data_IF_803940208522
#
_entry.id   IF_803940208522
#
_cell.length_a   1.000
_cell.length_b   1.000
_cell.length_c   1.000
_cell.angle_alpha   90.00
_cell.angle_beta   90.00
_cell.angle_gamma   90.00
#
_symmetry.space_group_name_H-M   'P 1'
#
loop_
_entity.id
_entity.type
_entity.pdbx_description
1 polymer ?
#
# COMPACT_ATOMS: atom_id res chain seq x y z
N UNK A 1 3.36 -14.96 -6.62
CA UNK A 1 3.92 -15.48 -7.63
C UNK A 1 3.84 -16.33 -8.53
N UNK A 2 2.20 -16.34 -8.90
CA UNK A 2 1.09 -16.56 -9.89
C UNK A 2 1.47 -15.66 -11.31
N UNK A 3 0.88 -14.41 -11.23
CA UNK A 3 0.60 -13.24 -11.93
C UNK A 3 2.16 -13.28 -12.90
N UNK A 4 3.45 -13.76 -12.20
CA UNK A 4 4.61 -13.90 -13.61
C UNK A 4 4.80 -14.89 -14.31
N UNK A 5 4.06 -16.05 -13.81
CA UNK A 5 4.11 -17.69 -14.81
C UNK A 5 3.10 -16.96 -15.59
N UNK A 6 1.74 -16.30 -15.49
CA UNK A 6 0.70 -16.02 -16.70
C UNK A 6 1.47 -15.32 -17.98
N UNK A 7 1.89 -14.29 -17.29
CA UNK A 7 2.96 -13.31 -18.42
C UNK A 7 3.86 -13.74 -19.13
N UNK A 8 4.49 -15.18 -18.86
CA UNK A 8 5.53 -15.58 -19.44
C UNK A 8 5.03 -16.42 -20.49
N UNK A 9 3.88 -17.00 -20.49
CA UNK A 9 3.12 -18.20 -20.86
C UNK A 9 2.27 -17.40 -22.41
N UNK A 10 1.69 -16.42 -21.89
CA UNK A 10 0.62 -15.37 -23.15
C UNK A 10 2.05 -15.11 -23.87
N UNK A 11 3.20 -14.67 -23.58
CA UNK A 11 4.40 -14.03 -24.64
C UNK A 11 4.81 -15.06 -25.28
N UNK A 12 4.70 -16.52 -25.61
CA UNK A 12 5.03 -17.95 -26.16
C UNK A 12 4.08 -17.95 -26.94
N UNK A 13 3.00 -17.67 -26.56
CA UNK A 13 1.58 -18.70 -27.93
C UNK A 13 1.91 -16.85 -28.73
N UNK A 14 1.72 -16.14 -28.47
CA UNK A 14 1.31 -14.88 -29.06
C UNK A 14 2.63 -15.12 -30.12
N UNK A 15 3.75 -15.44 -29.90
CA UNK A 15 5.30 -15.24 -30.84
C UNK A 15 5.06 -16.48 -32.15
N UNK A 16 4.28 -17.71 -31.50
CA UNK A 16 4.58 -18.82 -32.56
C UNK A 16 2.98 -18.16 -33.88
N UNK A 17 2.19 -17.63 -32.95
CA UNK A 17 1.05 -17.36 -33.52
C UNK A 17 1.27 -16.20 -35.15
N UNK A 18 1.88 -15.15 -34.53
CA UNK A 18 2.72 -14.41 -35.52
C UNK A 18 3.41 -14.92 -36.60
N UNK A 19 4.82 -15.99 -36.60
CA UNK A 19 5.45 -16.82 -36.83
C UNK A 19 4.85 -17.50 -37.62
N UNK A 20 3.40 -18.12 -37.97
CA UNK A 20 2.67 -18.78 -38.58
C UNK A 20 1.76 -18.20 -39.81
N UNK A 21 1.22 -17.16 -39.11
CA UNK A 21 0.86 -16.22 -40.20
C UNK A 21 1.95 -15.55 -40.95
N UNK A 22 2.80 -15.70 -41.08
CA UNK A 22 3.87 -14.74 -42.04
C UNK A 22 4.77 -15.85 -42.53
N UNK A 23 4.56 -17.16 -42.51
CA UNK A 23 5.11 -18.12 -43.44
C UNK A 23 4.10 -18.53 -44.49
N UNK A 24 2.49 -18.33 -44.57
CA UNK A 24 1.61 -18.61 -45.15
C UNK A 24 1.53 -17.57 -46.69
N UNK A 25 2.55 -16.70 -46.61
CA UNK A 25 2.51 -15.46 -47.78
C UNK A 25 4.28 -15.42 -48.32
N UNK A 26 4.43 -16.15 -49.39
CA UNK A 26 5.74 -16.31 -49.75
C UNK A 26 6.62 -15.16 -49.91
N UNK A 27 7.71 -15.48 -49.92
CA UNK A 27 8.53 -13.68 -50.22
C UNK A 27 9.11 -12.98 -49.17
N UNK A 28 9.89 -13.52 -47.69
CA UNK A 28 10.37 -12.41 -47.14
C UNK A 28 12.11 -12.81 -47.07
N UNK A 29 12.93 -12.32 -47.98
CA UNK A 29 14.28 -12.22 -47.87
C UNK A 29 15.19 -12.91 -46.15
N UNK A 30 15.68 -13.82 -46.32
CA UNK A 30 16.35 -14.15 -45.24
C UNK A 30 17.03 -13.28 -44.38
N UNK A 31 17.47 -12.36 -45.20
CA UNK A 31 18.57 -10.83 -44.57
C UNK A 31 17.03 -10.04 -43.43
N UNK A 32 15.81 -10.36 -43.59
CA UNK A 32 15.34 -9.15 -42.84
C UNK A 32 14.81 -10.28 -41.72
N UNK A 33 14.62 -11.66 -41.48
CA UNK A 33 14.37 -11.47 -40.10
C UNK A 33 15.25 -11.79 -39.02
N UNK A 34 16.46 -11.93 -39.12
CA UNK A 34 17.38 -10.94 -38.15
C UNK A 34 17.21 -9.86 -37.32
N UNK A 35 16.77 -9.17 -38.47
CA UNK A 35 16.22 -7.17 -37.71
C UNK A 35 14.97 -7.26 -37.17
N UNK A 36 14.08 -8.23 -37.82
CA UNK A 36 13.12 -8.45 -35.97
C UNK A 36 13.45 -8.86 -35.21
N UNK A 37 14.07 -9.85 -34.71
CA UNK A 37 14.49 -10.30 -33.71
C UNK A 37 15.30 -9.47 -33.13
N UNK A 38 15.60 -8.53 -33.88
CA UNK A 38 17.04 -7.50 -32.77
C UNK A 38 15.91 -6.73 -31.71
N UNK A 39 14.63 -6.09 -33.10
CA UNK A 39 13.37 -5.21 -32.98
C UNK A 39 12.80 -5.88 -32.03
N UNK A 40 12.23 -7.27 -31.86
CA UNK A 40 11.67 -7.57 -30.86
C UNK A 40 12.17 -7.59 -29.28
N UNK A 41 13.68 -7.91 -29.36
CA UNK A 41 14.95 -8.26 -28.06
C UNK A 41 14.51 -6.53 -27.61
N UNK A 42 14.80 -5.55 -27.88
CA UNK A 42 15.01 -4.78 -27.66
C UNK A 42 13.84 -4.13 -26.75
N UNK A 43 12.46 -3.74 -27.71
CA UNK A 43 11.07 -3.80 -27.35
C UNK A 43 10.67 -4.47 -25.62
N UNK A 44 10.93 -5.89 -25.68
CA UNK A 44 11.07 -6.67 -24.54
C UNK A 44 11.86 -5.87 -23.28
N UNK A 45 12.86 -5.62 -23.45
CA UNK A 45 14.32 -5.32 -22.61
C UNK A 45 13.71 -4.04 -21.96
N UNK A 46 13.00 -3.04 -23.05
CA UNK A 46 11.97 -1.75 -22.42
C UNK A 46 11.32 -2.21 -21.84
N UNK A 47 10.43 -2.97 -22.43
CA UNK A 47 8.90 -3.03 -21.49
C UNK A 47 9.43 -3.76 -20.07
N UNK A 48 10.46 -4.80 -20.32
CA UNK A 48 10.51 -5.61 -18.50
C UNK A 48 11.14 -4.52 -17.45
N UNK A 49 12.13 -2.90 -18.21
CA UNK A 49 12.10 -2.13 -17.77
C UNK A 49 11.53 -1.05 -16.85
N UNK A 50 10.10 -0.93 -17.45
CA UNK A 50 9.19 0.07 -17.16
C UNK A 50 8.44 -0.87 -16.08
N UNK A 51 8.10 -2.36 -16.22
CA UNK A 51 7.39 -2.51 -15.38
C UNK A 51 8.30 -2.79 -14.04
N UNK A 52 9.55 -3.05 -13.99
CA UNK A 52 10.36 -3.14 -12.84
C UNK A 52 10.22 -2.01 -12.26
N UNK A 53 10.56 -0.83 -12.94
CA UNK A 53 10.37 0.79 -12.38
C UNK A 53 9.05 1.14 -12.13
N UNK A 54 7.84 0.24 -12.07
CA UNK A 54 6.76 0.94 -11.56
C UNK A 54 6.68 0.34 -10.32
N UNK A 55 6.99 -1.30 -10.45
CA UNK A 55 6.87 -1.97 -8.88
C UNK A 55 7.91 -1.20 -7.63
N UNK A 56 9.07 -0.45 -8.42
CA UNK A 56 9.99 -0.11 -7.33
C UNK A 56 9.31 1.21 -6.84
N UNK A 57 8.44 1.81 -7.66
CA UNK A 57 7.86 3.33 -6.92
C UNK A 57 7.11 3.30 -5.75
N UNK A 58 6.14 2.34 -6.66
CA UNK A 58 5.20 1.97 -5.43
C UNK A 58 5.86 1.03 -3.67
N UNK A 59 6.69 0.97 -3.79
CA UNK A 59 7.71 0.55 -2.58
C UNK A 59 8.32 1.72 -1.92
N UNK A 60 8.33 2.93 -2.74
CA UNK A 60 8.65 4.51 -2.14
C UNK A 60 8.25 5.64 -2.34
N UNK A 61 6.48 5.28 -1.52
CA UNK A 61 5.92 6.06 -0.99
C UNK A 61 6.52 6.94 -0.13
N UNK A 62 7.02 8.28 -0.25
CA UNK A 62 7.57 9.19 1.04
C UNK A 62 6.61 8.85 2.14
N UNK A 63 7.21 8.34 3.51
CA UNK A 63 6.55 8.34 4.86
C UNK A 63 6.24 10.23 4.54
N UNK A 64 4.68 10.65 5.03
CA UNK A 64 4.43 11.78 5.36
C UNK A 64 5.48 12.26 6.86
N UNK A 65 6.01 13.51 6.44
CA UNK A 65 7.08 14.02 7.31
C UNK A 65 6.03 14.01 8.24
N UNK A 66 6.59 13.73 9.80
CA UNK A 66 5.92 13.74 11.20
C UNK A 66 5.64 15.38 11.28
N UNK A 67 4.57 15.96 11.30
CA UNK A 67 3.51 16.71 11.88
C UNK A 67 4.18 17.07 13.19
N UNK A 68 4.43 17.82 13.73
CA UNK A 68 4.53 18.36 15.30
C UNK A 68 2.94 18.24 16.05
N UNK A 69 3.49 17.01 17.38
CA UNK A 69 2.31 16.72 17.43
C UNK A 69 1.70 15.30 17.68
N UNK A 70 2.14 14.87 16.06
CA UNK A 70 1.39 13.51 15.93
C UNK A 70 2.10 12.56 15.21
N UNK A 71 1.97 11.25 15.05
CA UNK A 71 2.61 10.19 14.48
C UNK A 71 1.86 9.72 13.44
N UNK A 72 2.17 9.89 11.82
CA UNK A 72 1.52 9.47 11.41
C UNK A 72 2.09 8.29 10.35
N UNK A 73 0.97 7.31 10.20
CA UNK A 73 1.38 5.94 9.94
C UNK A 73 0.79 5.37 9.01
N UNK A 74 1.01 4.43 8.19
CA UNK A 74 0.02 4.05 6.91
C UNK A 74 -0.71 2.18 7.32
N UNK A 75 -1.84 2.49 6.99
CA UNK A 75 -2.70 0.95 7.16
C UNK A 75 -1.82 -0.03 6.74
N UNK A 76 -1.33 -0.95 6.75
CA UNK A 76 -0.84 -2.42 5.90
C UNK A 76 -1.81 -3.80 5.95
N UNK A 77 -2.40 -3.63 6.81
CA UNK A 77 -2.88 -4.90 7.24
C UNK A 77 -4.32 -4.38 7.71
N UNK A 78 -5.43 -4.98 6.94
CA UNK A 78 -6.63 -4.43 8.01
C UNK A 78 -7.58 -5.99 7.65
N UNK A 79 -7.86 -5.85 9.10
CA UNK A 79 -9.16 -7.19 9.69
C UNK A 79 -10.28 -6.31 10.04
N UNK A 80 -10.74 -6.36 8.99
CA UNK A 80 -12.50 -5.66 9.06
C UNK A 80 -13.35 -6.36 9.94
N UNK A 81 -12.65 -7.80 10.65
CA UNK A 81 -13.42 -8.70 10.89
C UNK A 81 -13.31 -9.30 12.45
N UNK A 82 -13.08 -8.04 13.10
CA UNK A 82 -13.33 -8.39 14.63
C UNK A 82 -14.89 -8.60 14.90
N UNK A 83 -15.41 -8.10 13.97
CA UNK A 83 -17.12 -8.25 14.42
C UNK A 83 -17.21 -9.96 13.98
N UNK A 84 -16.75 -10.51 13.41
CA UNK A 84 -16.77 -11.91 12.56
C UNK A 84 -15.47 -12.68 13.62
N UNK A 85 -15.21 -12.42 14.99
CA UNK A 85 -14.11 -13.03 15.32
C UNK A 85 -12.97 -13.03 15.28
N UNK A 86 -12.20 -12.05 14.27
CA UNK A 86 -11.02 -12.30 13.63
C UNK A 86 -10.26 -10.91 14.78
N UNK A 87 -8.87 -12.05 15.02
CA UNK A 87 -7.94 -10.90 15.90
C UNK A 87 -6.78 -11.28 15.37
N UNK A 88 -5.52 -10.48 14.54
CA UNK A 88 -5.77 -9.17 15.64
C UNK A 88 -6.80 -8.33 14.80
N UNK A 89 -6.81 -6.73 15.40
CA UNK A 89 -7.10 -5.46 14.79
C UNK A 89 -6.84 -4.84 13.88
N UNK A 90 -7.05 -3.71 12.92
CA UNK A 90 -5.55 -3.22 12.30
C UNK A 90 -4.54 -3.19 12.60
N UNK A 91 -3.88 -3.31 11.31
CA UNK A 91 -2.04 -3.07 11.81
C UNK A 91 -1.46 -1.80 10.87
N UNK A 92 -1.37 -0.86 11.59
CA UNK A 92 -0.15 0.06 10.68
C UNK A 92 1.06 0.32 10.88
N UNK A 93 1.75 0.82 10.00
CA UNK A 93 3.33 1.05 9.95
C UNK A 93 3.85 2.45 9.60
N UNK A 94 4.53 3.08 10.74
CA UNK A 94 4.91 4.60 10.38
C UNK A 94 6.52 4.44 11.10
N UNK A 95 7.20 5.26 10.37
CA UNK A 95 8.35 5.49 10.66
C UNK A 95 8.88 6.79 11.74
N UNK A 96 9.62 6.46 12.61
CA UNK A 96 9.74 7.45 13.49
C UNK A 96 11.14 8.22 13.74
N UNK A 97 11.11 9.14 13.02
CA UNK A 97 12.53 9.69 12.39
C UNK A 97 13.72 10.37 13.77
N UNK A 98 14.02 9.24 14.43
CA UNK A 98 15.13 9.50 15.23
C UNK A 98 14.38 10.07 16.71
N UNK A 99 12.86 10.08 16.71
CA UNK A 99 12.04 10.30 17.68
C UNK A 99 11.58 9.03 18.43
N UNK A 100 11.77 9.32 19.93
CA UNK A 100 10.73 7.85 20.76
C UNK A 100 9.40 8.18 20.87
N UNK A 101 8.62 7.15 20.55
CA UNK A 101 7.06 6.70 20.39
C UNK A 101 6.50 7.27 21.25
N UNK A 102 5.88 8.39 21.77
CA UNK A 102 5.14 9.11 23.06
C UNK A 102 3.71 8.60 22.73
N UNK A 103 3.73 6.76 23.13
CA UNK A 103 2.16 6.48 22.02
C UNK A 103 2.15 5.31 23.24
N UNK A 104 0.78 5.14 23.62
CA UNK A 104 0.36 4.53 24.43
C UNK A 104 -1.10 3.32 24.06
N UNK A 105 -0.73 2.38 24.86
CA UNK A 105 -2.36 1.58 24.58
C UNK A 105 -3.43 2.58 25.24
N UNK A 106 -4.57 2.07 24.33
CA UNK A 106 -5.40 3.54 24.56
C UNK A 106 -6.10 4.59 23.68
N UNK A 107 -5.11 4.73 23.20
CA UNK A 107 -4.45 5.78 22.65
C UNK A 107 -5.53 6.25 21.37
N UNK A 108 -5.78 6.90 21.11
CA UNK A 108 -7.09 7.68 19.84
C UNK A 108 -6.09 7.33 18.58
N UNK A 109 -6.74 6.84 17.52
CA UNK A 109 -6.61 6.68 16.43
C UNK A 109 -7.76 7.28 15.74
N UNK A 110 -6.98 8.68 14.53
CA UNK A 110 -7.66 9.59 14.07
C UNK A 110 -7.16 9.54 12.24
N UNK A 111 -8.43 9.52 11.62
CA UNK A 111 -8.52 10.05 10.18
C UNK A 111 -8.55 11.30 9.92
N UNK A 112 -7.78 12.25 9.28
CA UNK A 112 -8.18 13.83 9.27
C UNK A 112 -8.24 14.20 11.13
N UNK A 113 -9.85 14.62 11.13
CA UNK A 113 -10.18 15.15 12.40
C UNK A 113 -11.01 13.91 13.13
N UNK A 114 -11.60 13.26 12.70
CA UNK A 114 -12.63 12.15 13.36
C UNK A 114 -12.07 10.88 13.52
N UNK A 115 -12.28 10.72 15.00
CA UNK A 115 -11.77 9.63 15.59
C UNK A 115 -12.17 8.00 14.89
N UNK A 116 -11.43 7.06 14.54
CA UNK A 116 -11.75 6.13 13.96
C UNK A 116 -11.50 4.84 14.47
N UNK A 117 -10.59 5.34 15.93
CA UNK A 117 -10.26 3.85 17.03
C UNK A 117 -9.64 3.99 17.58
N UNK A 118 -8.98 2.98 18.54
CA UNK A 118 -7.89 2.84 19.55
C UNK A 118 -6.86 2.07 19.41
N UNK A 119 -5.56 2.40 19.84
CA UNK A 119 -4.80 1.41 19.99
C UNK A 119 -4.86 0.55 21.15
N UNK A 120 -4.52 -0.89 20.75
CA UNK A 120 -4.44 -2.36 21.15
C UNK A 120 -3.23 -2.42 21.00
N UNK A 121 -2.11 -2.71 20.43
CA UNK A 121 -0.70 -2.59 20.45
C UNK A 121 -0.13 -2.26 19.88
N UNK A 122 1.53 -2.11 19.73
CA UNK A 122 2.39 -1.47 19.80
C UNK A 122 3.69 -2.66 19.70
N UNK A 123 4.40 -2.06 18.58
CA UNK A 123 5.86 -3.12 18.63
C UNK A 123 7.01 -2.53 17.62
N UNK A 124 7.87 -1.52 18.45
CA UNK A 124 8.98 -0.82 18.02
C UNK A 124 9.89 -1.49 17.76
N UNK A 125 10.29 -1.52 16.51
CA UNK A 125 12.23 -1.80 16.38
C UNK A 125 12.78 -0.81 16.12
N UNK A 126 13.34 -0.75 17.29
CA UNK A 126 14.70 0.37 17.32
C UNK A 126 15.32 0.44 16.09
N UNK A 127 15.76 -0.26 15.55
CA UNK A 127 16.86 -0.62 14.76
C UNK A 127 16.86 -0.45 12.98
N UNK A 128 15.22 -0.15 13.02
CA UNK A 128 14.51 0.44 11.61
C UNK A 128 14.28 1.31 12.06
N UNK A 129 13.85 1.68 13.31
CA UNK A 129 13.06 3.15 13.25
C UNK A 129 11.34 3.83 13.09
N UNK A 130 11.43 2.00 13.20
CA UNK A 130 9.96 1.59 12.49
C UNK A 130 8.74 1.36 13.89
N UNK A 131 7.76 2.21 13.82
CA UNK A 131 6.98 1.52 14.94
C UNK A 131 5.72 0.92 14.06
N UNK A 132 4.97 -0.25 14.90
CA UNK A 132 3.84 -0.99 13.92
C UNK A 132 2.58 -1.06 15.15
N UNK A 133 2.12 -0.53 14.86
CA UNK A 133 0.51 0.21 15.51
C UNK A 133 -1.00 -0.92 15.58
N UNK A 134 -1.19 -1.94 16.33
CA UNK A 134 -2.23 -2.23 16.09
C UNK A 134 -3.56 -1.83 16.47
N UNK A 135 -4.40 -1.80 15.99
CA UNK A 135 -5.81 -0.83 16.62
C UNK A 135 -7.15 -1.28 16.33
N UNK A 136 -8.02 -1.07 16.93
CA UNK A 136 -9.31 -1.45 17.06
C UNK A 136 -9.78 -0.34 16.11
N UNK A 137 -11.21 -0.85 15.28
CA UNK A 137 -11.86 0.39 14.74
C UNK A 137 -13.22 0.86 15.63
N UNK A 138 -13.74 2.03 15.68
CA UNK A 138 -14.70 2.57 16.51
C UNK A 138 -15.93 1.76 15.56
N UNK A 139 -16.80 1.07 15.79
CA UNK A 139 -18.19 0.51 14.69
C UNK A 139 -18.46 1.87 13.99
N UNK A 140 -18.60 2.89 14.47
CA UNK A 140 -19.53 4.07 13.72
C UNK A 140 -18.65 5.45 14.03
N UNK A 141 -18.48 6.39 12.85
CA UNK A 141 -17.38 7.81 13.65
C UNK A 141 -18.86 8.36 14.19
N UNK A 142 -18.02 9.40 15.43
CA UNK A 142 -19.04 10.17 15.88
C UNK A 142 -18.55 11.67 16.16
N UNK A 143 -19.84 12.05 15.70
CA UNK A 143 -20.06 13.57 15.58
C UNK A 143 -19.41 14.52 16.58
N UNK A 144 -19.71 15.92 16.71
CA UNK A 144 -19.51 16.42 17.68
C UNK A 144 -20.56 16.87 18.94
N UNK A 145 -21.40 15.86 18.71
CA UNK A 145 -22.57 15.93 19.37
C UNK A 145 -22.64 14.17 20.09
N UNK A 146 -21.57 13.73 19.96
CA UNK A 146 -21.56 12.27 20.22
C UNK A 146 -22.37 11.12 19.39
N UNK A 147 -23.05 11.45 18.35
CA UNK A 147 -24.22 10.83 17.53
C UNK A 147 -23.44 9.88 16.35
N UNK A 148 -23.59 8.62 16.57
CA UNK A 148 -22.97 7.58 15.57
C UNK A 148 -23.62 8.17 13.82
N UNK A 149 -22.46 8.63 13.06
CA UNK A 149 -22.71 9.26 12.05
C UNK A 149 -22.86 8.04 10.59
N UNK A 150 -21.83 7.44 10.71
CA UNK A 150 -21.72 6.49 9.97
C UNK A 150 -20.49 5.07 10.17
N UNK A 151 -20.69 3.92 9.40
CA UNK A 151 -20.10 2.74 10.07
C UNK A 151 -18.11 3.47 9.51
N UNK A 152 -17.40 3.25 10.32
CA UNK A 152 -16.03 3.13 10.01
C UNK A 152 -15.73 2.20 8.71
N UNK A 153 -14.65 2.59 8.19
CA UNK A 153 -14.18 1.65 7.30
C UNK A 153 -13.05 2.21 6.57
N UNK A 154 -12.39 1.12 6.90
CA UNK A 154 -10.70 1.08 6.62
C UNK A 154 -9.97 -0.14 6.14
N UNK A 155 -9.23 0.79 4.88
CA UNK A 155 -8.95 0.12 3.65
C UNK A 155 -7.55 -0.02 4.14
N UNK A 156 -6.40 -0.91 3.64
CA UNK A 156 -4.80 -0.74 3.19
C UNK A 156 -4.02 0.25 2.59
N UNK A 157 -3.40 0.83 2.54
CA UNK A 157 -2.98 2.25 2.00
C UNK A 157 -3.19 3.64 2.74
N UNK A 158 -4.21 3.28 3.71
CA UNK A 158 -5.02 4.87 4.30
C UNK A 158 -3.87 5.22 5.15
N UNK A 159 -3.67 6.28 4.97
CA UNK A 159 -2.91 7.03 6.40
C UNK A 159 -3.87 7.16 7.91
N UNK A 160 -3.32 7.08 8.16
CA UNK A 160 -4.21 7.72 9.99
C UNK A 160 -2.93 7.90 11.06
N UNK A 161 -3.68 8.96 11.84
CA UNK A 161 -2.56 9.32 12.68
C UNK A 161 -2.68 8.97 14.66
N UNK A 162 -1.95 9.17 15.52
CA UNK A 162 -1.73 9.03 16.36
C UNK A 162 -1.85 10.40 17.32
N UNK A 163 -2.50 11.42 18.21
CA UNK A 163 -1.88 12.56 18.88
C UNK A 163 -0.36 11.62 20.28
N UNK A 164 0.89 12.92 19.64
CA UNK A 164 2.05 12.18 20.51
C UNK A 164 1.56 13.20 21.78
N UNK A 165 1.76 12.78 23.01
CA UNK A 165 1.79 13.52 24.40
C UNK A 165 0.54 13.64 24.73
N UNK A 166 -0.18 12.48 24.24
CA UNK A 166 -2.13 12.76 24.59
C UNK A 166 -3.02 13.92 24.60
N UNK A 167 -2.09 15.16 24.03
CA UNK A 167 -3.39 16.04 23.05
C UNK A 167 -4.09 15.66 22.31
N UNK A 168 -5.63 15.34 22.53
CA UNK A 168 -6.27 15.28 21.34
C UNK A 168 -6.58 16.51 20.39
N UNK A 169 -6.99 16.21 19.05
CA UNK A 169 -7.33 17.43 18.49
C UNK A 169 -8.29 18.50 18.94
N UNK A 170 -7.18 19.57 19.25
CA UNK A 170 -8.28 21.05 19.45
C UNK A 170 -9.21 20.91 18.31
N UNK A 171 -10.72 20.67 18.32
CA UNK A 171 -12.01 20.77 17.68
C UNK A 171 -11.99 22.33 17.69
N UNK A 172 -11.43 22.79 17.12
CA UNK A 172 -11.57 24.85 16.50
C UNK A 172 -13.00 24.56 15.91
N UNK A 173 -13.96 24.55 16.76
CA UNK A 173 -15.71 24.58 15.98
C UNK A 173 -15.37 25.92 15.28
N UNK A 174 -15.39 25.60 14.06
CA UNK A 174 -15.67 27.01 12.69
C UNK A 174 -17.36 27.05 12.52
#
# INVERSE_FOLDING_TARGET
MAVITLVLNLGTDLAKAVGYVIRARGFIPLGTLRRWQSVALAVSLVAVSLVAWQIAISAQQPAPAPTRGRFEFQVTQSFDAKYLGDTPGHVGRGTLQGARPDVSLGDPVYRGTVRIGMVTGLTWDRSKENLEVEFDPEPFEIDPHGRPTRRVRISVGQDVWIPLGGEAPVTTAH
#
